data_IF_216593589186
#
_entry.id   IF_216593589186
#
_cell.length_a   1.000
_cell.length_b   1.000
_cell.length_c   1.000
_cell.angle_alpha   90.00
_cell.angle_beta   90.00
_cell.angle_gamma   90.00
#
_symmetry.space_group_name_H-M   'P 1'
#
loop_
_entity.id
_entity.type
_entity.pdbx_description
1 polymer ?
#
# COMPACT_ATOMS: atom_id res chain seq x y z
N UNK A 1 16.03 -23.66 8.38
CA UNK A 1 15.23 -23.44 7.33
C UNK A 1 13.73 -23.71 7.61
N UNK A 2 13.32 -22.46 6.66
CA UNK A 2 11.49 -22.43 6.39
C UNK A 2 10.87 -23.99 5.95
N UNK A 3 9.53 -23.96 6.18
CA UNK A 3 8.61 -24.64 6.01
C UNK A 3 8.77 -24.60 4.07
N UNK A 4 8.84 -23.45 3.85
CA UNK A 4 8.45 -23.82 2.23
C UNK A 4 9.86 -23.81 1.41
N UNK A 5 11.23 -23.13 2.19
CA UNK A 5 12.43 -23.74 1.75
C UNK A 5 12.59 -25.62 1.92
N UNK A 6 12.05 -26.19 2.91
CA UNK A 6 11.86 -27.56 3.04
C UNK A 6 11.08 -28.17 2.06
N UNK A 7 9.83 -28.07 1.30
CA UNK A 7 9.10 -28.35 0.58
C UNK A 7 9.85 -28.14 -0.89
N UNK A 8 10.58 -26.76 -1.35
CA UNK A 8 11.49 -27.07 -2.48
C UNK A 8 12.23 -28.39 -2.72
N UNK A 9 12.80 -28.48 -1.80
CA UNK A 9 13.51 -30.01 -1.92
C UNK A 9 13.04 -31.40 -2.84
N UNK A 10 11.98 -30.70 -2.71
CA UNK A 10 11.30 -32.39 -3.80
C UNK A 10 11.37 -31.82 -5.47
N UNK A 11 11.62 -30.74 -5.26
CA UNK A 11 11.65 -30.54 -7.07
C UNK A 11 12.81 -31.25 -7.81
N UNK A 12 13.44 -31.39 -7.55
CA UNK A 12 14.54 -32.45 -7.91
C UNK A 12 14.60 -33.68 -7.28
N UNK A 13 13.55 -34.21 -6.79
CA UNK A 13 14.07 -35.77 -6.98
C UNK A 13 13.25 -36.75 -8.06
N UNK A 14 13.38 -38.03 -7.85
CA UNK A 14 12.59 -39.10 -9.27
C UNK A 14 11.28 -38.92 -8.67
N UNK A 15 10.44 -39.29 -9.45
CA UNK A 15 9.32 -39.18 -9.29
C UNK A 15 8.41 -40.81 -7.87
N UNK A 16 8.13 -40.84 -7.39
CA UNK A 16 7.57 -42.03 -6.45
C UNK A 16 6.72 -42.91 -7.30
N UNK A 17 7.22 -43.65 -7.11
CA UNK A 17 6.28 -45.27 -7.28
C UNK A 17 4.65 -45.12 -6.75
N UNK A 18 3.73 -45.23 -7.33
CA UNK A 18 2.45 -45.40 -6.75
C UNK A 18 2.21 -46.99 -6.15
N UNK A 19 1.86 -47.03 -4.69
CA UNK A 19 1.66 -48.81 -3.98
C UNK A 19 0.03 -48.02 -3.93
N UNK A 20 0.03 -49.77 -3.13
CA UNK A 20 -1.53 -50.31 -3.14
C UNK A 20 -1.91 -48.99 -1.90
N UNK A 21 -0.75 -48.72 -0.97
CA UNK A 21 -1.10 -48.05 0.23
C UNK A 21 -1.10 -46.68 -0.07
N UNK A 22 -0.24 -45.82 -0.56
CA UNK A 22 -0.62 -44.66 -1.01
C UNK A 22 -1.48 -44.40 -2.12
N UNK A 23 -1.92 -45.09 -2.64
CA UNK A 23 -3.60 -45.04 -3.50
C UNK A 23 -4.84 -44.92 -2.08
N UNK A 24 -4.40 -45.57 -1.55
CA UNK A 24 -5.39 -45.83 -0.33
C UNK A 24 -5.37 -44.60 0.13
N UNK A 25 -4.28 -44.36 1.02
CA UNK A 25 -4.41 -42.91 1.59
C UNK A 25 -4.84 -41.52 1.30
N UNK A 26 -4.05 -41.74 -0.42
CA UNK A 26 -4.50 -40.42 -0.88
C UNK A 26 -6.09 -40.27 -1.33
N UNK A 27 -7.00 -42.11 -1.44
CA UNK A 27 -8.11 -41.39 -1.71
C UNK A 27 -8.90 -41.16 -0.45
N UNK A 28 -8.65 -41.81 0.99
CA UNK A 28 -9.24 -41.31 2.16
C UNK A 28 -8.75 -39.69 2.48
N UNK A 29 -7.59 -39.13 2.25
CA UNK A 29 -7.34 -38.04 2.54
C UNK A 29 -8.79 -37.13 1.60
N UNK A 30 -8.80 -37.74 -0.43
CA UNK A 30 -9.41 -36.77 -1.04
C UNK A 30 -11.03 -36.88 -0.41
N UNK A 31 -11.30 -37.93 0.11
CA UNK A 31 -12.47 -38.15 0.40
C UNK A 31 -13.23 -37.62 1.66
N UNK A 32 -11.76 -37.01 2.82
CA UNK A 32 -11.92 -36.19 3.76
C UNK A 32 -12.19 -34.74 3.42
N UNK A 33 -11.28 -34.16 2.25
CA UNK A 33 -11.31 -32.47 2.00
C UNK A 33 -12.54 -32.76 0.99
N UNK A 34 -12.90 -33.50 0.33
CA UNK A 34 -14.21 -32.94 -0.24
C UNK A 34 -15.37 -33.03 0.58
N UNK A 35 -15.63 -33.42 1.67
CA UNK A 35 -16.77 -33.94 2.77
C UNK A 35 -16.46 -32.59 3.60
N UNK A 36 -15.36 -32.18 4.29
CA UNK A 36 -15.07 -31.37 5.13
C UNK A 36 -14.65 -29.85 4.84
N UNK A 37 -14.15 -29.97 3.86
CA UNK A 37 -13.17 -29.14 3.43
C UNK A 37 -13.20 -28.57 2.12
N UNK A 38 -14.53 -28.45 2.00
CA UNK A 38 -14.99 -27.83 0.67
C UNK A 38 -15.61 -27.09 0.20
N UNK A 39 -16.06 -25.92 1.11
CA UNK A 39 -17.08 -24.92 1.44
C UNK A 39 -16.10 -23.43 0.97
N UNK A 40 -15.73 -23.12 0.10
CA UNK A 40 -14.85 -21.97 0.19
C UNK A 40 -15.78 -20.23 0.19
N UNK A 41 -17.09 -20.36 0.35
CA UNK A 41 -17.26 -18.99 0.61
C UNK A 41 -18.21 -19.07 2.33
N UNK A 42 -17.79 -19.96 2.98
CA UNK A 42 -17.54 -19.69 4.21
C UNK A 42 -15.87 -19.06 4.99
N UNK A 43 -14.98 -20.08 4.15
CA UNK A 43 -13.83 -19.94 5.48
C UNK A 43 -13.19 -19.15 4.48
N UNK A 44 -13.12 -19.20 2.65
CA UNK A 44 -11.84 -18.89 1.94
C UNK A 44 -10.89 -20.21 1.67
N UNK A 45 -9.93 -20.10 0.71
CA UNK A 45 -8.68 -21.20 0.32
C UNK A 45 -8.12 -21.33 1.47
N UNK A 46 -7.61 -20.24 1.95
CA UNK A 46 -6.23 -20.29 2.82
C UNK A 46 -6.55 -20.82 4.01
N UNK A 47 -7.61 -20.57 4.81
CA UNK A 47 -8.54 -21.27 5.39
C UNK A 47 -8.99 -22.55 5.91
N UNK A 48 -9.39 -23.25 4.50
CA UNK A 48 -9.57 -24.69 4.22
C UNK A 48 -8.47 -25.95 4.53
N UNK A 49 -7.42 -25.05 4.01
CA UNK A 49 -5.80 -25.44 4.27
C UNK A 49 -5.37 -25.43 5.20
N UNK A 50 -5.60 -24.76 5.77
CA UNK A 50 -4.88 -24.68 7.46
C UNK A 50 -6.39 -25.54 7.94
N UNK A 51 -7.13 -25.60 7.72
CA UNK A 51 -8.11 -26.33 8.88
C UNK A 51 -7.79 -27.70 8.64
N UNK A 52 -7.81 -28.45 7.16
CA UNK A 52 -6.80 -29.72 7.01
C UNK A 52 -5.68 -29.47 7.08
N UNK A 53 -4.38 -28.84 7.50
CA UNK A 53 -3.26 -29.22 8.34
C UNK A 53 -3.64 -29.65 9.48
N UNK A 54 -4.76 -29.34 10.16
CA UNK A 54 -4.64 -29.57 11.60
C UNK A 54 -5.58 -30.41 12.11
N UNK A 55 -6.13 -31.28 10.78
CA UNK A 55 -7.12 -31.84 11.01
C UNK A 55 -6.25 -33.82 11.47
N UNK A 56 -6.82 -34.59 12.58
CA UNK A 56 -5.92 -35.59 12.92
C UNK A 56 -6.18 -37.38 12.22
N UNK A 57 -7.37 -37.26 10.97
CA UNK A 57 -7.23 -38.35 10.61
C UNK A 57 -6.36 -37.96 9.16
N UNK A 58 -6.46 -36.46 8.42
CA UNK A 58 -5.46 -35.94 7.50
C UNK A 58 -3.74 -36.19 7.86
N UNK A 59 -3.70 -36.03 8.99
CA UNK A 59 -2.10 -36.01 9.57
C UNK A 59 -2.10 -37.81 9.63
N UNK A 60 -3.03 -38.51 9.94
CA UNK A 60 -2.35 -40.22 9.83
C UNK A 60 -2.31 -40.91 8.68
N UNK A 61 -2.95 -39.64 7.44
CA UNK A 61 -2.88 -40.49 6.45
C UNK A 61 -2.00 -40.23 5.52
N UNK A 62 -1.24 -38.82 5.81
CA UNK A 62 -0.42 -38.05 5.13
C UNK A 62 1.13 -38.47 5.62
N UNK A 63 1.42 -39.96 5.66
CA UNK A 63 2.61 -40.31 5.74
C UNK A 63 4.03 -39.97 4.92
N UNK A 64 5.31 -40.01 5.17
CA UNK A 64 6.24 -39.72 4.31
C UNK A 64 6.32 -39.95 3.04
N UNK A 65 6.12 -41.29 2.63
CA UNK A 65 5.61 -42.02 1.76
C UNK A 65 4.54 -41.31 0.35
N UNK A 66 3.27 -41.05 1.27
CA UNK A 66 2.37 -40.13 0.48
C UNK A 66 2.87 -38.75 0.07
N UNK A 67 3.47 -38.30 0.90
CA UNK A 67 3.94 -37.03 0.73
C UNK A 67 5.09 -36.69 0.03
N UNK A 68 6.04 -37.85 -0.53
CA UNK A 68 6.95 -37.60 -1.43
C UNK A 68 6.36 -37.90 -2.69
N UNK A 69 5.40 -38.61 -2.47
CA UNK A 69 4.45 -39.06 -3.97
C UNK A 69 3.61 -37.72 -4.38
N UNK A 70 2.99 -37.05 -3.69
CA UNK A 70 2.26 -36.39 -4.04
C UNK A 70 2.93 -34.71 -4.30
N UNK A 71 4.61 -35.04 -3.50
CA UNK A 71 5.49 -33.88 -4.24
C UNK A 71 6.03 -34.04 -5.30
N UNK A 72 6.34 -35.10 -5.42
CA UNK A 72 7.34 -35.57 -6.89
C UNK A 72 6.81 -36.13 -8.34
N UNK A 73 5.37 -36.20 -7.94
CA UNK A 73 4.62 -36.78 -9.17
C UNK A 73 3.30 -35.89 -9.48
N UNK A 74 3.30 -35.54 -11.14
CA UNK A 74 2.17 -34.93 -11.26
C UNK A 74 0.72 -34.97 -11.14
N UNK A 75 -0.19 -33.81 -10.50
CA UNK A 75 -1.21 -34.26 -9.62
C UNK A 75 -2.15 -35.19 -10.82
N UNK A 76 -2.91 -36.01 -10.41
CA UNK A 76 -4.32 -37.08 -10.64
C UNK A 76 -5.25 -36.68 -10.39
N UNK A 77 -6.15 -37.08 -11.36
CA UNK A 77 -7.84 -37.07 -10.07
C UNK A 77 -7.85 -37.69 -9.15
N UNK A 78 -7.44 -38.52 -9.00
CA UNK A 78 -7.66 -39.17 -7.25
C UNK A 78 -6.71 -38.48 -6.59
N UNK A 79 -5.39 -37.82 -6.61
CA UNK A 79 -4.66 -36.31 -5.97
C UNK A 79 -5.10 -35.08 -6.04
N UNK A 80 -6.75 -34.87 -6.39
CA UNK A 80 -7.18 -33.49 -6.82
C UNK A 80 -8.27 -33.47 -5.86
N UNK A 81 -8.61 -32.24 -5.02
CA UNK A 81 -9.68 -32.41 -4.33
C UNK A 81 -10.96 -31.23 -4.61
N UNK A 82 -11.84 -31.27 -4.21
CA UNK A 82 -12.47 -30.23 -4.48
C UNK A 82 -12.51 -29.01 -3.83
N UNK A 83 -13.19 -28.06 -4.42
CA UNK A 83 -13.67 -26.97 -3.29
C UNK A 83 -14.86 -26.39 -4.60
N UNK A 84 -15.63 -25.61 -3.88
CA UNK A 84 -17.10 -25.34 -4.29
C UNK A 84 -17.44 -23.87 -5.07
N UNK A 85 -16.43 -23.11 -5.09
CA UNK A 85 -16.08 -22.10 -6.12
C UNK A 85 -14.85 -21.80 -6.83
N UNK A 86 -13.99 -22.82 -6.84
CA UNK A 86 -12.56 -22.70 -7.64
C UNK A 86 -12.71 -23.98 -8.56
N UNK A 87 -13.40 -25.15 -7.90
CA UNK A 87 -13.10 -26.63 -8.71
C UNK A 87 -12.38 -27.08 -8.32
N UNK A 88 -11.90 -28.27 -9.04
CA UNK A 88 -10.12 -29.30 -8.35
C UNK A 88 -9.54 -28.13 -8.02
N UNK A 89 -9.03 -28.74 -7.41
CA UNK A 89 -7.19 -28.17 -7.10
C UNK A 89 -5.99 -29.58 -6.48
N UNK A 90 -5.20 -29.55 -6.73
CA UNK A 90 -4.07 -30.38 -6.10
C UNK A 90 -4.10 -30.64 -5.18
N UNK A 91 -4.03 -31.73 -4.64
CA UNK A 91 -3.71 -31.92 -3.10
C UNK A 91 -2.09 -31.69 -2.63
N UNK A 92 -1.24 -31.45 -3.50
CA UNK A 92 -0.03 -30.99 -2.96
C UNK A 92 -0.34 -29.53 -2.69
N UNK A 93 -0.84 -29.30 -4.16
CA UNK A 93 -0.81 -27.40 -4.20
C UNK A 93 -1.73 -26.81 -2.59
N UNK A 94 -2.66 -27.46 -1.82
CA UNK A 94 -3.21 -27.54 -0.75
C UNK A 94 -2.35 -27.64 0.45
N UNK A 95 -1.80 -28.43 0.40
CA UNK A 95 -0.52 -28.46 1.27
C UNK A 95 0.59 -27.19 1.39
N UNK A 96 0.77 -27.29 0.56
CA UNK A 96 2.19 -25.96 0.23
C UNK A 96 1.23 -24.55 0.78
N UNK A 97 -0.08 -24.22 0.05
CA UNK A 97 -0.59 -23.39 0.36
C UNK A 97 -0.99 -22.91 1.66
N UNK A 98 -1.41 -23.82 2.20
CA UNK A 98 -1.67 -24.04 3.84
C UNK A 98 -0.61 -23.69 4.67
N UNK A 99 0.78 -23.78 4.57
CA UNK A 99 2.13 -24.13 4.99
C UNK A 99 3.02 -22.62 4.61
N UNK A 100 2.15 -21.91 3.89
CA UNK A 100 2.98 -21.14 2.42
C UNK A 100 3.13 -19.56 3.87
N UNK A 101 2.24 -19.06 4.17
CA UNK A 101 2.15 -18.11 5.51
C UNK A 101 3.06 -18.54 6.61
N UNK A 102 3.16 -19.37 6.80
CA UNK A 102 4.22 -19.87 8.42
C UNK A 102 3.26 -20.90 9.45
N UNK A 103 4.11 -20.96 9.72
CA UNK A 103 3.54 -22.65 10.70
C UNK A 103 2.96 -21.49 12.40
N UNK A 104 3.32 -20.49 12.59
CA UNK A 104 2.42 -19.85 13.66
C UNK A 104 1.09 -19.23 12.79
N UNK A 105 0.95 -19.00 11.52
CA UNK A 105 -0.17 -18.55 11.58
C UNK A 105 -1.50 -20.05 11.37
N UNK A 106 -0.97 -21.32 11.04
CA UNK A 106 -1.86 -22.51 11.21
C UNK A 106 -2.05 -22.56 12.98
N UNK A 107 -1.15 -22.11 13.67
CA UNK A 107 -0.54 -22.19 14.90
C UNK A 107 -2.16 -21.23 15.85
N UNK A 108 -1.83 -20.18 15.30
CA UNK A 108 -2.49 -18.96 16.01
C UNK A 108 -4.05 -18.26 15.15
N UNK A 109 -3.70 -17.83 14.04
CA UNK A 109 -4.39 -17.59 13.01
C UNK A 109 -6.21 -18.13 13.05
N UNK A 110 -7.52 -17.41 13.50
CA UNK A 110 -8.82 -17.81 13.68
C UNK A 110 -9.10 -18.05 11.97
N UNK A 111 -9.73 -18.74 11.91
CA UNK A 111 -10.42 -19.58 10.11
C UNK A 111 -11.75 -18.72 10.02
N UNK A 112 -12.19 -17.58 9.99
CA UNK A 112 -13.25 -16.81 10.22
C UNK A 112 -14.41 -17.08 10.37
N UNK A 113 -14.13 -18.27 11.54
CA UNK A 113 -15.66 -19.24 11.52
C UNK A 113 -16.47 -18.13 12.35
N UNK A 114 -18.16 -18.12 12.26
CA UNK A 114 -18.62 -17.47 12.65
C UNK A 114 -18.55 -17.44 14.49
N UNK A 115 -18.41 -18.49 14.88
CA UNK A 115 -18.44 -18.31 16.02
C UNK A 115 -16.91 -19.03 16.82
N UNK A 116 -16.14 -18.12 16.19
CA UNK A 116 -14.91 -18.54 16.80
C UNK A 116 -13.99 -18.12 17.59
N UNK A 117 -14.02 -18.70 19.14
CA UNK A 117 -13.48 -18.12 20.27
C UNK A 117 -12.94 -19.03 21.49
N UNK A 118 -12.04 -18.86 22.34
CA UNK A 118 -11.48 -19.12 23.53
C UNK A 118 -11.12 -20.76 23.24
N UNK A 119 -12.44 -21.59 23.34
CA UNK A 119 -11.99 -22.49 23.43
C UNK A 119 -11.64 -23.50 21.66
N UNK A 120 -12.20 -23.32 20.35
CA UNK A 120 -12.05 -22.81 19.26
C UNK A 120 -10.24 -23.07 19.50
N UNK A 121 -9.66 -21.44 19.66
CA UNK A 121 -8.38 -21.02 20.07
C UNK A 121 -7.54 -22.04 20.44
N UNK A 122 -7.64 -22.70 21.61
CA UNK A 122 -6.78 -23.13 22.26
C UNK A 122 -6.88 -24.62 21.91
N UNK A 123 -8.28 -25.40 21.39
CA UNK A 123 -8.07 -26.65 20.50
C UNK A 123 -7.63 -26.16 18.97
N UNK A 124 -7.37 -25.34 18.59
CA UNK A 124 -6.44 -25.04 17.18
C UNK A 124 -4.79 -25.10 17.30
N UNK A 125 -4.46 -24.39 18.75
CA UNK A 125 -3.23 -24.42 19.29
C UNK A 125 -2.79 -26.14 19.41
N UNK A 126 -3.94 -27.05 20.30
CA UNK A 126 -3.47 -28.54 20.62
C UNK A 126 -3.37 -29.10 19.27
N UNK A 127 -4.41 -28.47 18.67
CA UNK A 127 -4.50 -29.83 17.19
C UNK A 127 -2.97 -29.31 16.09
N UNK A 128 -2.69 -28.25 15.83
CA UNK A 128 -1.35 -27.39 15.76
C UNK A 128 -0.23 -28.48 16.82
N UNK A 129 0.01 -28.62 17.80
CA UNK A 129 0.94 -29.32 18.31
C UNK A 129 0.91 -30.56 18.33
N UNK A 130 0.11 -31.32 17.93
CA UNK A 130 -0.17 -32.93 18.04
C UNK A 130 -0.16 -33.25 16.04
N UNK A 131 -1.19 -32.78 15.52
CA UNK A 131 -1.45 -32.69 14.23
C UNK A 131 -0.18 -32.28 13.00
N UNK A 132 -0.33 -30.84 13.07
CA UNK A 132 0.19 -30.32 12.41
C UNK A 132 1.70 -30.36 12.06
N UNK A 133 2.61 -30.40 13.32
CA UNK A 133 4.06 -31.03 13.49
C UNK A 133 4.30 -32.24 13.18
N UNK A 134 3.30 -33.20 13.53
CA UNK A 134 3.54 -34.22 12.11
C UNK A 134 3.73 -34.34 11.35
N UNK A 135 2.18 -33.60 10.39
CA UNK A 135 2.58 -33.49 8.96
C UNK A 135 4.25 -33.04 8.83
N UNK A 136 4.62 -31.96 9.29
CA UNK A 136 6.15 -31.03 8.96
C UNK A 136 7.12 -32.37 9.29
N UNK A 137 6.68 -33.07 10.34
CA UNK A 137 7.53 -34.30 10.41
C UNK A 137 7.90 -34.77 9.34
N UNK A 138 6.63 -35.86 8.88
CA UNK A 138 6.83 -36.55 8.03
C UNK A 138 7.12 -35.79 6.62
N UNK A 139 7.13 -34.52 6.49
CA UNK A 139 7.65 -34.04 5.24
C UNK A 139 9.03 -34.04 4.76
N UNK A 140 9.34 -33.53 6.42
CA UNK A 140 10.97 -33.52 6.57
C UNK A 140 11.46 -35.41 6.46
N UNK A 141 11.30 -35.84 7.09
CA UNK A 141 11.29 -37.41 6.41
C UNK A 141 10.92 -37.73 5.23
N UNK A 142 10.25 -37.00 4.51
CA UNK A 142 9.89 -37.17 3.01
C UNK A 142 10.96 -36.66 2.16
N UNK A 143 11.21 -35.40 2.43
CA UNK A 143 12.67 -34.75 1.76
C UNK A 143 13.99 -35.19 2.19
N UNK A 144 14.17 -35.92 3.42
CA UNK A 144 15.24 -36.64 3.68
C UNK A 144 16.42 -35.30 4.16
N UNK A 145 15.49 -34.59 5.05
CA UNK A 145 16.16 -33.59 5.54
C UNK A 145 16.02 -33.70 7.41
N UNK A 146 16.96 -33.40 8.06
CA UNK A 146 17.52 -33.48 9.34
C UNK A 146 17.41 -32.26 10.11
N UNK A 147 17.38 -31.12 9.51
CA UNK A 147 17.57 -29.57 9.85
C UNK A 147 16.14 -29.16 10.68
N UNK A 148 16.36 -28.47 11.47
CA UNK A 148 15.07 -27.89 12.55
C UNK A 148 14.68 -27.04 11.21
N UNK A 149 12.97 -26.83 11.27
CA UNK A 149 12.53 -25.87 10.45
C UNK A 149 12.25 -25.02 11.67
N UNK A 150 12.77 -23.89 11.62
CA UNK A 150 12.46 -22.16 11.75
C UNK A 150 11.42 -21.63 11.19
N UNK A 151 10.22 -21.20 12.21
CA UNK A 151 9.22 -20.54 11.46
C UNK A 151 10.48 -18.97 11.43
N UNK A 152 9.74 -18.30 10.36
CA UNK A 152 10.54 -16.85 9.97
C UNK A 152 9.97 -15.73 10.99
N UNK A 153 10.12 -16.13 12.02
CA UNK A 153 9.64 -15.27 12.81
C UNK A 153 11.22 -14.76 14.10
N UNK A 154 12.42 -16.01 13.48
CA UNK A 154 13.45 -15.63 14.08
C UNK A 154 14.58 -14.13 14.47
N UNK A 155 14.01 -13.31 13.73
CA UNK A 155 14.60 -11.69 13.49
C UNK A 155 13.10 -11.34 14.92
N UNK A 156 13.53 -11.90 16.14
CA UNK A 156 12.51 -11.12 17.14
C UNK A 156 12.39 -8.92 17.56
N UNK A 157 12.30 -8.38 16.43
CA UNK A 157 11.59 -7.37 16.24
C UNK A 157 10.60 -7.49 17.10
N UNK A 158 10.34 -6.48 18.49
CA UNK A 158 9.47 -6.48 19.51
C UNK A 158 7.99 -5.90 18.54
N UNK A 159 7.05 -6.04 19.43
CA UNK A 159 5.88 -5.80 18.97
C UNK A 159 5.60 -4.36 18.51
N UNK A 160 6.21 -3.59 19.38
CA UNK A 160 6.15 -2.04 19.33
C UNK A 160 7.16 -1.56 17.96
N UNK A 161 8.01 -2.02 17.83
CA UNK A 161 9.26 -1.50 16.83
C UNK A 161 8.42 -2.32 15.55
N UNK A 162 7.99 -3.50 15.64
CA UNK A 162 6.86 -4.03 14.23
C UNK A 162 5.72 -2.86 13.64
N UNK A 163 5.08 -2.51 14.98
CA UNK A 163 4.09 -1.37 14.86
C UNK A 163 4.77 -0.34 14.38
N UNK A 164 5.24 0.21 14.68
CA UNK A 164 6.34 1.59 14.57
C UNK A 164 7.11 1.38 12.64
N UNK A 165 7.40 0.23 12.77
CA UNK A 165 7.97 -0.11 11.01
C UNK A 165 6.57 0.17 10.04
N UNK A 166 5.64 -0.52 10.73
CA UNK A 166 4.77 -0.31 9.49
C UNK A 166 3.85 0.58 9.18
N UNK A 167 3.64 1.81 10.53
CA UNK A 167 3.37 3.02 10.47
C UNK A 167 4.19 3.71 9.74
N UNK A 168 5.54 3.59 10.09
CA UNK A 168 6.72 4.45 9.62
C UNK A 168 7.13 4.10 7.73
N UNK A 169 6.24 2.81 7.44
CA UNK A 169 6.02 2.19 6.42
C UNK A 169 4.88 3.06 4.60
N UNK A 170 3.57 2.68 6.19
CA UNK A 170 2.34 2.98 5.52
C UNK A 170 2.61 4.95 5.76
N UNK A 171 3.27 5.47 6.18
CA UNK A 171 3.04 6.90 5.32
C UNK A 171 4.42 7.36 5.11
N UNK A 172 4.84 6.74 4.65
CA UNK A 172 6.15 7.17 3.30
C UNK A 172 4.98 7.07 1.82
N UNK A 173 4.60 5.47 1.95
CA UNK A 173 3.97 5.10 1.10
C UNK A 173 2.49 6.58 0.52
N UNK A 174 1.78 6.84 1.62
CA UNK A 174 0.82 7.66 1.79
C UNK A 174 1.85 9.08 1.02
N UNK A 175 2.82 9.31 1.63
CA UNK A 175 3.77 10.57 0.97
C UNK A 175 4.02 10.73 -0.27
N UNK A 176 4.35 9.30 -0.74
CA UNK A 176 4.46 8.71 -2.41
C UNK A 176 2.88 8.82 -3.22
N UNK A 177 1.53 9.18 -2.87
CA UNK A 177 0.90 9.01 -3.04
C UNK A 177 0.35 7.86 -3.72
N UNK A 178 0.55 6.79 -2.89
CA UNK A 178 0.44 5.03 -3.07
C UNK A 178 -0.50 5.04 -2.28
N UNK A 179 -1.57 5.41 -1.70
CA UNK A 179 -1.98 4.57 -0.81
C UNK A 179 -3.23 3.54 -2.13
N UNK A 180 -3.58 3.85 -2.86
CA UNK A 180 -4.36 3.13 -3.30
C UNK A 180 -4.28 2.03 -4.29
N UNK A 181 -2.35 1.77 -4.51
CA UNK A 181 -1.68 1.15 -4.81
C UNK A 181 -1.50 -0.09 -3.06
N UNK A 182 -1.45 0.47 -2.12
CA UNK A 182 -1.36 -0.93 -0.80
C UNK A 182 -2.58 -1.31 -0.63
N UNK A 183 -3.75 -0.24 -1.01
CA UNK A 183 -4.85 -0.79 -0.41
C UNK A 183 -5.79 -1.70 -1.91
N UNK A 184 -5.14 -2.01 -2.97
CA UNK A 184 -5.70 -3.02 -3.55
C UNK A 184 -6.03 -4.26 -3.34
N UNK A 185 -7.03 -4.48 -3.74
CA UNK A 185 -7.99 -5.86 -3.22
C UNK A 185 -8.60 -5.87 -4.63
N UNK A 186 -8.35 -7.18 -5.36
CA UNK A 186 -9.42 -7.41 -6.63
C UNK A 186 -10.76 -7.58 -6.30
N UNK A 187 -11.86 -6.57 -6.53
CA UNK A 187 -12.80 -6.80 -6.56
C UNK A 187 -13.39 -5.29 -4.97
N UNK A 188 -12.17 -5.36 -5.03
CA UNK A 188 -12.42 -4.04 -3.82
C UNK A 188 -11.88 -2.45 -4.13
N UNK A 189 -12.42 -1.77 -4.25
CA UNK A 189 -12.14 -0.28 -4.18
C UNK A 189 -10.94 0.53 -2.83
N UNK A 190 -10.11 0.86 -3.00
CA UNK A 190 -9.67 1.69 -1.66
C UNK A 190 -10.67 2.13 -0.57
N UNK A 191 -11.77 3.09 -1.52
CA UNK A 191 -12.80 3.45 -0.64
C UNK A 191 -13.41 2.58 0.25
N UNK A 192 -13.65 1.54 -0.57
CA UNK A 192 -14.77 0.65 0.06
C UNK A 192 -13.78 -0.12 1.26
N UNK A 193 -12.56 -0.34 1.21
CA UNK A 193 -11.62 -0.90 2.31
C UNK A 193 -11.68 -0.09 3.21
N UNK A 194 -11.67 1.03 3.23
CA UNK A 194 -11.48 2.03 4.25
C UNK A 194 -12.96 2.14 4.82
N UNK A 195 -14.06 2.18 4.68
CA UNK A 195 -15.22 2.34 4.71
C UNK A 195 -15.66 0.57 5.72
N UNK A 196 -14.85 -0.38 4.62
CA UNK A 196 -14.89 -2.07 5.81
C UNK A 196 -14.38 -1.76 6.96
N UNK A 197 -13.52 -0.70 7.46
CA UNK A 197 -12.20 -0.78 8.53
C UNK A 197 -13.84 -0.28 9.63
N UNK A 198 -14.61 0.77 9.75
CA UNK A 198 -15.51 1.38 10.46
C UNK A 198 -16.35 0.26 10.57
N UNK A 199 -17.17 -0.70 9.55
CA UNK A 199 -17.98 -1.40 10.06
C UNK A 199 -16.72 -2.49 11.06
N UNK A 200 -16.03 -2.69 10.60
CA UNK A 200 -14.67 -3.57 12.18
C UNK A 200 -15.22 -2.98 13.02
N UNK A 201 -14.64 -2.00 12.93
CA UNK A 201 -14.79 -1.30 14.56
C UNK A 201 -16.73 -0.80 15.02
N UNK A 202 -17.26 -0.79 14.59
CA UNK A 202 -18.62 -0.92 14.66
C UNK A 202 -18.81 -2.28 15.54
N UNK A 203 -18.30 -3.19 14.91
CA UNK A 203 -18.96 -4.79 15.66
C UNK A 203 -18.03 -5.03 16.95
N UNK A 204 -16.86 -4.69 16.53
CA UNK A 204 -15.78 -4.59 18.11
C UNK A 204 -16.37 -3.60 19.19
N UNK A 205 -17.03 -2.48 18.52
CA UNK A 205 -17.54 -1.63 19.84
C UNK A 205 -19.15 -2.58 20.13
N UNK A 206 -19.66 -3.50 19.29
CA UNK A 206 -20.95 -3.60 19.73
C UNK A 206 -20.37 -5.49 20.51
N UNK A 207 -19.23 -6.28 20.18
CA UNK A 207 -19.00 -6.97 20.77
C UNK A 207 -17.88 -7.00 22.10
N UNK A 208 -17.92 -5.68 22.60
CA UNK A 208 -17.85 -5.37 24.22
C UNK A 208 -18.68 -4.23 24.38
N UNK A 209 -20.25 -4.52 23.85
CA UNK A 209 -21.01 -3.62 24.81
C UNK A 209 -21.19 -2.18 25.10
N UNK A 210 -20.35 -1.48 23.72
CA UNK A 210 -20.33 -0.05 23.60
C UNK A 210 -20.96 0.20 22.63
N UNK A 211 -21.59 1.43 23.26
CA UNK A 211 -22.26 2.23 22.47
C UNK A 211 -21.34 3.01 21.03
N UNK A 212 -21.80 2.57 20.28
CA UNK A 212 -20.64 3.54 18.85
C UNK A 212 -21.69 3.98 17.80
N UNK A 213 -22.04 5.14 17.95
CA UNK A 213 -22.77 5.84 17.02
C UNK A 213 -21.96 6.12 14.93
N UNK A 214 -22.43 5.63 14.18
CA UNK A 214 -21.77 5.38 12.81
C UNK A 214 -22.38 6.55 12.29
N UNK A 215 -23.07 7.49 12.74
CA UNK A 215 -23.39 8.57 11.91
C UNK A 215 -21.83 9.60 12.09
N UNK A 216 -21.95 9.89 13.47
CA UNK A 216 -20.95 10.93 13.95
C UNK A 216 -19.29 10.23 14.49
N UNK A 217 -19.42 8.77 13.89
CA UNK A 217 -18.10 8.00 14.47
C UNK A 217 -17.66 8.18 15.82
N UNK A 218 -18.54 8.17 16.76
CA UNK A 218 -18.28 8.23 18.50
C UNK A 218 -18.67 6.82 18.87
N UNK A 219 -17.35 7.05 19.83
CA UNK A 219 -17.97 6.17 20.72
C UNK A 219 -18.63 6.80 22.66
N UNK A 220 -19.66 6.39 22.46
CA UNK A 220 -20.59 6.91 23.75
C UNK A 220 -19.95 6.25 25.45
N UNK A 221 -19.83 6.97 26.11
CA UNK A 221 -19.41 7.07 27.57
C UNK A 221 -18.25 6.11 27.76
N UNK A 222 -17.31 6.05 27.06
CA UNK A 222 -15.73 5.41 26.86
C UNK A 222 -14.84 6.71 26.77
N UNK A 223 -13.55 5.89 27.48
CA UNK A 223 -12.29 6.59 27.08
C UNK A 223 -11.37 6.12 26.22
N UNK A 224 -10.47 6.28 25.65
CA UNK A 224 -9.14 5.69 24.76
C UNK A 224 -9.25 4.36 25.31
N UNK A 225 -8.19 4.87 26.63
CA UNK A 225 -7.77 3.67 28.11
C UNK A 225 -8.82 2.51 27.99
N UNK A 226 -9.83 2.95 28.62
CA UNK A 226 -10.66 1.98 28.85
C UNK A 226 -11.66 1.49 27.88
N UNK A 227 -11.50 1.27 26.71
CA UNK A 227 -11.82 0.80 25.55
C UNK A 227 -10.65 -0.20 24.80
N UNK A 228 -9.56 0.29 25.03
CA UNK A 228 -8.45 -0.46 24.88
C UNK A 228 -8.45 -1.59 25.89
N UNK A 229 -8.43 -1.31 27.29
CA UNK A 229 -8.59 -1.96 28.26
C UNK A 229 -9.50 -3.23 28.15
N UNK A 230 -10.78 -3.10 27.69
CA UNK A 230 -12.01 -3.74 27.58
C UNK A 230 -11.30 -5.09 26.24
N UNK A 231 -10.99 -4.34 25.28
CA UNK A 231 -10.41 -5.30 24.39
C UNK A 231 -9.59 -6.23 24.12
N UNK A 232 -8.63 -5.51 25.34
CA UNK A 232 -7.48 -6.46 25.09
C UNK A 232 -7.63 -7.58 26.34
N UNK A 233 -8.71 -7.41 27.36
CA UNK A 233 -8.81 -8.07 28.66
C UNK A 233 -10.26 -9.02 27.96
N UNK A 234 -10.78 -8.99 26.36
CA UNK A 234 -11.58 -10.03 25.95
C UNK A 234 -11.81 -10.34 24.94
N UNK A 235 -11.09 -11.83 24.98
CA UNK A 235 -11.04 -12.76 24.27
C UNK A 235 -11.76 -13.15 23.56
N UNK A 236 -13.21 -13.04 24.00
CA UNK A 236 -14.05 -13.13 23.32
C UNK A 236 -14.13 -12.49 22.01
N UNK A 237 -14.24 -10.60 22.51
CA UNK A 237 -14.22 -10.32 21.10
C UNK A 237 -12.79 -10.21 20.04
N UNK A 238 -11.96 -10.61 20.72
CA UNK A 238 -10.37 -10.52 19.98
C UNK A 238 -10.47 -12.07 18.96
N UNK A 239 -11.57 -12.79 19.06
CA UNK A 239 -10.88 -13.85 18.47
C UNK A 239 -12.44 -13.91 17.69
N UNK A 240 -13.73 -13.17 18.04
CA UNK A 240 -14.67 -13.31 17.02
C UNK A 240 -14.53 -12.88 15.80
N UNK A 241 -14.60 -13.80 14.84
CA UNK A 241 -14.48 -13.15 13.74
C UNK A 241 -15.61 -11.96 12.74
N UNK A 242 -15.89 -11.55 13.28
CA UNK A 242 -16.85 -10.50 12.73
C UNK A 242 -16.18 -9.15 13.01
N UNK A 243 -15.12 -8.76 13.36
CA UNK A 243 -14.01 -8.33 13.80
C UNK A 243 -13.29 -8.16 12.87
N UNK A 244 -13.03 -9.44 11.74
CA UNK A 244 -12.07 -9.55 10.44
C UNK A 244 -11.73 -8.27 9.99
N UNK A 245 -13.03 -7.16 9.71
CA UNK A 245 -12.84 -6.38 8.84
C UNK A 245 -11.90 -4.95 9.59
N UNK A 246 -11.31 -5.13 10.74
CA UNK A 246 -10.53 -4.16 11.82
C UNK A 246 -8.70 -4.94 12.30
N UNK A 247 -9.40 -5.96 12.48
CA UNK A 247 -8.11 -6.43 13.21
C UNK A 247 -7.56 -8.00 12.60
N UNK A 248 -8.20 -8.82 11.77
CA UNK A 248 -7.54 -9.93 11.56
C UNK A 248 -6.65 -9.79 10.34
N UNK A 249 -7.50 -9.05 8.87
CA UNK A 249 -6.83 -9.50 7.44
C UNK A 249 -5.75 -8.37 7.56
N UNK A 250 -4.84 -8.83 6.70
CA UNK A 250 -3.61 -7.42 6.40
C UNK A 250 -3.98 -6.62 5.42
N UNK A 251 -5.14 -6.48 4.67
CA UNK A 251 -5.52 -5.31 4.15
C UNK A 251 -6.30 -4.21 4.80
N UNK A 252 -7.00 -4.57 5.34
CA UNK A 252 -7.80 -3.70 6.68
C UNK A 252 -6.83 -3.07 7.95
N UNK A 253 -6.03 -4.32 8.19
CA UNK A 253 -4.97 -3.28 9.05
C UNK A 253 -4.29 -2.00 8.63
N UNK A 254 -3.79 -2.70 6.75
CA UNK A 254 -3.11 -1.66 6.22
C UNK A 254 -4.09 -0.37 6.01
N UNK A 255 -5.90 -0.34 5.60
CA UNK A 255 -6.66 0.61 5.53
C UNK A 255 -6.63 1.71 6.76
N UNK A 256 -7.21 0.55 7.81
CA UNK A 256 -6.90 1.72 9.54
C UNK A 256 -5.13 2.28 9.53
N UNK A 257 -4.74 1.76 9.25
CA UNK A 257 -3.64 2.58 9.61
C UNK A 257 -3.22 3.74 8.25
N UNK A 258 -3.66 3.43 7.38
CA UNK A 258 -3.66 4.55 6.26
C UNK A 258 -4.60 5.92 6.27
N UNK A 259 -5.39 5.31 6.87
CA UNK A 259 -6.89 6.84 6.52
C UNK A 259 -6.91 7.41 7.65
N UNK A 260 -7.16 8.41 7.61
CA UNK A 260 -7.46 9.64 8.18
C UNK A 260 -8.71 10.13 8.89
N UNK A 261 -9.39 8.60 9.06
CA UNK A 261 -10.52 8.81 9.63
C UNK A 261 -10.89 9.38 11.07
N UNK A 262 -11.44 10.26 11.60
CA UNK A 262 -11.42 10.57 13.22
C UNK A 262 -12.71 9.97 13.87
N UNK A 263 -12.46 9.52 14.55
CA UNK A 263 -13.40 8.89 15.83
C UNK A 263 -12.96 9.47 17.15
N UNK A 264 -14.19 10.03 17.77
CA UNK A 264 -14.08 10.70 18.57
C UNK A 264 -15.02 10.06 20.01
N UNK A 265 -13.94 9.70 20.93
CA UNK A 265 -13.86 8.96 22.46
C UNK A 265 -13.91 9.48 22.87
N UNK A 266 -15.02 9.56 24.38
CA UNK A 266 -14.48 10.84 25.07
C UNK A 266 -14.76 12.25 25.04
N UNK A 267 -15.22 13.07 23.78
CA UNK A 267 -14.90 13.58 23.28
C UNK A 267 -13.53 14.42 22.91
N UNK A 268 -12.65 13.45 22.87
CA UNK A 268 -11.21 13.03 22.23
C UNK A 268 -11.19 12.80 20.99
N UNK A 269 -10.92 13.63 19.97
CA UNK A 269 -10.93 12.82 18.49
C UNK A 269 -9.16 11.86 18.07
N UNK A 270 -9.22 11.15 17.91
CA UNK A 270 -8.50 10.01 17.41
C UNK A 270 -8.62 8.95 16.17
N UNK A 271 -7.18 8.65 15.87
CA UNK A 271 -7.28 8.13 14.41
C UNK A 271 -7.35 6.53 15.33
N UNK A 272 -7.57 5.93 13.69
CA UNK A 272 -7.19 4.47 14.43
C UNK A 272 -5.84 3.98 14.81
N UNK A 273 -5.14 4.66 13.88
CA UNK A 273 -3.55 4.31 14.20
C UNK A 273 -3.47 4.84 15.88
N UNK A 274 -3.79 5.79 16.27
CA UNK A 274 -3.99 5.92 17.81
C UNK A 274 -4.23 5.14 18.60
N UNK A 275 -5.69 4.53 18.69
CA UNK A 275 -6.35 3.59 19.07
C UNK A 275 -5.15 1.76 18.78
N UNK A 276 -4.35 1.45 18.00
CA UNK A 276 -3.51 0.54 17.73
C UNK A 276 -2.54 0.46 18.38
N UNK A 277 -1.92 2.48 18.30
CA UNK A 277 -0.41 2.19 19.05
C UNK A 277 -0.68 2.20 20.64
N UNK A 278 -1.94 2.88 20.98
CA UNK A 278 -2.23 2.24 22.54
C UNK A 278 -2.57 0.96 22.56
N UNK A 279 -3.29 0.22 22.18
CA UNK A 279 -3.33 -1.29 22.01
C UNK A 279 -2.07 -1.74 22.48
N UNK A 280 -1.21 -1.30 21.66
CA UNK A 280 0.64 -1.81 21.53
C UNK A 280 1.20 -1.77 22.56
N UNK A 281 1.46 -0.57 23.01
CA UNK A 281 1.79 0.17 24.12
C UNK A 281 1.15 -0.60 25.62
N UNK A 282 0.21 -0.57 25.33
CA UNK A 282 -0.38 -1.56 27.05
C UNK A 282 0.01 -3.25 26.74
N UNK A 283 0.15 -3.90 25.65
CA UNK A 283 0.52 -5.42 25.23
C UNK A 283 1.82 -5.29 26.26
N UNK A 284 2.83 -4.18 25.39
CA UNK A 284 4.60 -4.25 25.02
C UNK A 284 4.78 -3.81 27.09
N UNK A 285 4.19 -2.63 27.59
CA UNK A 285 4.58 -2.36 28.73
C UNK A 285 4.00 -3.12 29.83
N UNK A 286 2.99 -4.10 30.05
CA UNK A 286 2.58 -5.05 30.68
C UNK A 286 2.04 -6.38 30.47
N UNK A 287 2.73 -7.03 30.10
CA UNK A 287 2.20 -8.46 28.84
C UNK A 287 1.53 -9.07 29.40
N UNK A 288 1.91 -9.93 30.62
CA UNK A 288 1.30 -10.52 31.92
C UNK A 288 -0.08 -10.45 32.53
N UNK A 289 -0.65 -8.48 32.24
CA UNK A 289 -1.92 -8.21 32.09
C UNK A 289 -2.88 -8.44 31.41
N UNK A 290 -2.76 -9.04 30.12
CA UNK A 290 -3.31 -9.30 29.39
C UNK A 290 -3.47 -10.92 28.98
N UNK A 291 -4.50 -11.49 27.88
CA UNK A 291 -4.47 -13.07 28.40
C UNK A 291 -3.68 -13.09 27.50
N UNK A 292 -2.81 -14.34 26.98
CA UNK A 292 -2.07 -14.45 25.99
C UNK A 292 -2.30 -14.31 24.69
N UNK A 293 -3.59 -14.93 24.26
CA UNK A 293 -3.97 -14.90 22.76
C UNK A 293 -3.46 -13.06 22.43
N UNK A 294 -3.99 -11.73 23.10
CA UNK A 294 -3.59 -10.74 22.73
C UNK A 294 -2.47 -10.62 22.40
N UNK A 295 -1.47 -11.13 23.54
CA UNK A 295 -0.39 -10.93 22.68
C UNK A 295 0.16 -11.62 21.19
N UNK A 296 -0.05 -13.01 21.74
CA UNK A 296 -0.16 -13.79 19.77
C UNK A 296 -0.77 -13.40 18.82
N UNK A 297 -2.34 -12.86 19.05
CA UNK A 297 -2.97 -11.94 17.75
C UNK A 297 -1.94 -10.76 17.68
N UNK A 298 -2.07 -9.74 18.20
CA UNK A 298 -0.89 -8.88 18.07
C UNK A 298 0.28 -9.16 16.97
N UNK A 299 1.05 -9.73 17.70
CA UNK A 299 2.15 -10.35 16.93
C UNK A 299 2.43 -11.08 16.03
N UNK A 300 0.95 -11.95 15.50
CA UNK A 300 1.09 -12.43 14.65
C UNK A 300 0.24 -11.79 13.58
N UNK A 301 -0.61 -10.80 13.53
CA UNK A 301 -0.77 -9.74 12.58
C UNK A 301 0.44 -8.86 12.34
N UNK A 302 0.54 -8.03 12.84
CA UNK A 302 1.64 -6.97 12.86
C UNK A 302 2.83 -8.30 12.00
N UNK A 303 3.42 -8.86 12.45
CA UNK A 303 4.45 -9.39 11.36
C UNK A 303 4.05 -10.40 10.17
N UNK A 304 2.85 -10.67 9.78
CA UNK A 304 2.20 -10.82 8.68
C UNK A 304 2.13 -9.00 7.76
N UNK A 305 1.65 -8.28 8.16
CA UNK A 305 1.41 -6.57 7.95
C UNK A 305 2.76 -6.45 7.52
N UNK A 306 3.74 -6.34 8.49
CA UNK A 306 5.25 -6.00 8.39
C UNK A 306 5.83 -6.75 7.00
N UNK A 307 5.77 -8.09 7.07
CA UNK A 307 6.86 -8.99 6.10
C UNK A 307 5.75 -8.84 4.70
N UNK A 308 4.72 -8.47 4.59
CA UNK A 308 3.62 -8.22 3.00
C UNK A 308 4.11 -7.08 2.96
N UNK A 309 3.95 -6.05 3.51
CA UNK A 309 5.41 -4.27 3.44
C UNK A 309 6.69 -4.25 2.62
N UNK A 310 7.63 -5.12 3.68
CA UNK A 310 8.41 -5.35 2.86
C UNK A 310 8.28 -5.98 1.67
N UNK A 311 8.04 -7.41 1.52
CA UNK A 311 7.97 -8.07 0.07
C UNK A 311 7.81 -6.58 -0.80
N UNK A 312 6.38 -6.16 -0.94
CA UNK A 312 6.03 -5.42 -2.10
C UNK A 312 7.00 -4.14 -1.76
N UNK A 313 7.80 -3.31 -1.03
CA UNK A 313 8.10 -2.06 -1.07
C UNK A 313 8.58 -1.20 -2.43
N UNK A 314 9.07 -2.49 -3.35
CA UNK A 314 9.45 -1.87 -4.27
C UNK A 314 8.48 -1.15 -4.89
N UNK A 315 7.53 -2.14 -4.88
CA UNK A 315 5.98 -1.44 -5.29
C UNK A 315 5.63 -0.65 -4.99
N UNK A 316 6.05 0.54 -4.21
CA UNK A 316 5.66 2.02 -3.11
C UNK A 316 6.67 2.86 -3.16
N UNK A 317 7.81 2.44 -4.31
CA UNK A 317 9.17 3.26 -4.84
C UNK A 317 8.16 4.57 -5.11
N UNK A 318 8.66 6.07 -4.66
CA UNK A 318 7.94 6.93 -5.72
C UNK A 318 8.32 6.76 -6.96
N UNK A 319 7.73 7.24 -7.47
CA UNK A 319 7.67 7.38 -9.23
C UNK A 319 9.14 8.60 -9.29
N UNK A 320 10.43 7.98 -10.02
CA UNK A 320 11.07 9.11 -10.34
C UNK A 320 11.09 10.60 -11.12
N UNK A 321 9.79 10.85 -10.36
CA UNK A 321 9.47 12.13 -10.58
C UNK A 321 10.32 13.26 -10.55
N UNK A 322 11.43 13.22 -11.40
CA UNK A 322 12.75 14.76 -10.82
C UNK A 322 11.78 15.86 -11.63
N UNK A 323 11.59 16.89 -10.62
CA UNK A 323 11.11 18.19 -11.09
C UNK A 323 12.88 18.40 -12.08
N UNK A 324 13.05 19.09 -13.02
CA UNK A 324 13.88 19.25 -14.06
C UNK A 324 14.22 20.64 -12.99
N UNK A 325 16.08 20.40 -13.07
CA UNK A 325 16.86 21.34 -12.11
C UNK A 325 16.43 23.15 -12.98
N UNK A 326 16.71 22.78 -14.23
CA UNK A 326 16.16 23.80 -15.12
C UNK A 326 14.30 24.59 -15.12
N UNK A 327 13.66 23.43 -15.19
CA UNK A 327 12.02 24.15 -14.68
C UNK A 327 12.21 24.57 -12.83
N UNK A 328 12.74 24.20 -12.73
CA UNK A 328 12.93 25.41 -10.85
C UNK A 328 13.88 26.69 -11.22
N UNK A 329 14.97 26.61 -11.98
CA UNK A 329 15.34 27.97 -12.28
C UNK A 329 14.38 28.67 -12.91
N UNK A 330 13.90 28.56 -13.99
CA UNK A 330 13.08 29.18 -14.49
C UNK A 330 12.13 29.79 -14.04
N UNK A 331 11.31 28.86 -13.39
CA UNK A 331 10.34 29.56 -12.40
C UNK A 331 10.73 30.40 -11.62
N UNK A 332 11.79 30.23 -10.65
CA UNK A 332 12.27 31.18 -9.72
C UNK A 332 12.46 32.74 -10.26
N UNK A 333 13.20 31.84 -12.06
CA UNK A 333 13.07 33.93 -12.40
C UNK A 333 12.34 34.62 -12.76
N UNK A 334 11.03 33.73 -13.53
CA UNK A 334 10.21 34.04 -13.97
C UNK A 334 9.54 35.35 -12.26
N UNK A 335 9.47 34.21 -11.31
CA UNK A 335 9.16 35.01 -9.60
C UNK A 335 10.09 36.08 -9.33
N UNK A 336 11.38 36.00 -9.43
CA UNK A 336 12.14 37.19 -9.64
C UNK A 336 11.60 38.51 -10.67
N UNK A 337 11.31 38.38 -11.46
CA UNK A 337 10.75 39.41 -12.43
C UNK A 337 9.47 39.66 -11.71
N UNK A 338 8.56 39.37 -11.64
CA UNK A 338 7.44 39.65 -10.67
C UNK A 338 7.82 40.62 -9.51
N UNK A 339 8.83 39.94 -8.62
CA UNK A 339 9.55 41.31 -7.81
C UNK A 339 9.79 42.45 -8.34
N UNK A 340 10.54 42.77 -9.43
CA UNK A 340 11.44 43.42 -10.05
C UNK A 340 10.50 44.27 -10.58
N UNK A 341 9.07 43.68 -11.53
CA UNK A 341 7.69 44.48 -11.70
C UNK A 341 7.21 45.63 -10.68
N UNK A 342 7.19 44.69 -9.76
CA UNK A 342 6.30 45.53 -8.08
C UNK A 342 7.39 46.66 -7.48
N UNK A 343 8.59 45.92 -7.54
CA UNK A 343 9.20 47.70 -7.32
C UNK A 343 9.33 48.50 -8.12
N UNK A 344 9.14 48.11 -9.50
CA UNK A 344 9.19 49.67 -10.39
C UNK A 344 7.98 50.41 -10.67
N UNK A 345 6.88 49.55 -10.13
CA UNK A 345 5.22 50.07 -10.25
C UNK A 345 5.37 50.96 -8.64
N UNK A 346 5.74 50.98 -7.56
CA UNK A 346 6.66 51.43 -6.58
C UNK A 346 7.05 52.98 -6.95
N UNK A 347 7.90 52.82 -8.10
CA UNK A 347 9.00 53.72 -8.15
C UNK A 347 8.24 54.75 -9.24
N UNK A 348 7.25 54.23 -9.76
CA UNK A 348 6.58 54.75 -10.86
C UNK A 348 5.12 55.53 -10.55
N UNK A 349 5.00 55.49 -9.20
CA UNK A 349 3.74 56.09 -8.80
C UNK A 349 2.38 54.96 -8.62
N UNK A 350 2.48 54.00 -9.75
CA UNK A 350 1.38 52.55 -9.46
C UNK A 350 1.19 52.12 -8.18
N UNK A 351 0.41 52.70 -6.85
CA UNK A 351 0.75 51.82 -5.94
C UNK A 351 -0.69 50.59 -5.74
N UNK A 352 -1.34 50.74 -6.71
CA UNK A 352 -2.32 49.60 -6.80
C UNK A 352 -1.72 48.22 -7.47
N UNK A 353 -1.34 48.61 -8.62
CA UNK A 353 -0.22 47.15 -9.44
C UNK A 353 1.13 47.13 -8.51
N UNK A 354 1.65 47.75 -7.73
CA UNK A 354 3.17 47.32 -6.90
C UNK A 354 1.79 46.43 -6.07
N UNK A 355 1.14 46.69 -5.18
CA UNK A 355 0.27 45.98 -4.20
C UNK A 355 0.11 44.44 -4.90
N UNK A 356 -0.44 44.38 -6.55
CA UNK A 356 -1.08 43.45 -6.61
C UNK A 356 0.21 42.43 -6.71
N UNK A 357 0.97 43.05 -7.99
CA UNK A 357 2.18 42.39 -8.24
C UNK A 357 2.99 41.61 -6.86
N UNK A 358 3.32 42.24 -5.83
CA UNK A 358 3.72 42.01 -4.83
C UNK A 358 3.16 40.44 -3.95
N UNK A 359 1.89 41.06 -4.09
CA UNK A 359 0.75 39.26 -3.50
C UNK A 359 0.58 38.29 -4.27
N UNK A 360 0.93 38.69 -5.72
CA UNK A 360 1.05 37.64 -6.78
C UNK A 360 2.31 37.30 -6.07
N UNK A 361 3.13 37.58 -6.56
CA UNK A 361 4.60 36.86 -5.93
C UNK A 361 4.86 36.31 -4.50
N UNK A 362 4.66 36.91 -3.56
CA UNK A 362 4.27 36.29 -2.04
C UNK A 362 3.44 34.65 -2.52
N UNK A 363 2.21 34.79 -2.97
CA UNK A 363 1.51 33.63 -3.10
C UNK A 363 2.01 32.28 -4.20
N UNK A 364 2.78 32.57 -5.36
CA UNK A 364 3.87 31.82 -5.87
C UNK A 364 4.84 31.71 -5.48
N UNK A 365 5.39 31.94 -4.44
CA UNK A 365 6.88 31.83 -4.04
C UNK A 365 5.92 30.88 -2.89
N UNK A 366 5.38 31.23 -2.14
CA UNK A 366 4.84 30.39 -1.07
C UNK A 366 4.63 28.99 -1.31
N UNK A 367 3.75 28.93 -2.14
CA UNK A 367 3.45 27.53 -3.29
C UNK A 367 4.33 26.90 -3.59
N UNK A 368 5.24 27.39 -4.72
CA UNK A 368 6.94 26.71 -4.87
C UNK A 368 7.36 26.30 -3.77
N UNK A 369 7.82 26.79 -2.81
CA UNK A 369 8.27 26.53 -1.77
C UNK A 369 7.75 25.20 -1.06
N UNK A 370 6.65 25.76 -0.51
CA UNK A 370 6.05 24.29 -0.24
C UNK A 370 5.69 22.81 -1.47
N UNK A 371 5.72 22.83 -2.76
CA UNK A 371 6.13 22.44 -3.44
C UNK A 371 7.61 21.40 -4.05
N UNK A 372 8.32 22.35 -3.98
CA UNK A 372 9.77 21.94 -3.83
C UNK A 372 10.39 21.17 -2.69
N UNK A 373 10.17 21.59 -1.26
CA UNK A 373 10.14 20.90 -0.58
C UNK A 373 9.43 19.58 0.08
N UNK A 374 8.69 19.03 -0.56
CA UNK A 374 7.90 17.88 -0.83
C UNK A 374 9.38 16.78 -0.94
N UNK A 375 8.69 15.88 -0.35
CA UNK A 375 10.09 14.48 0.08
C UNK A 375 9.77 13.98 -1.44
N UNK A 376 8.38 13.95 -1.80
CA UNK A 376 8.35 13.35 -3.18
C UNK A 376 7.57 14.27 -4.17
N UNK A 377 7.84 14.30 -5.31
CA UNK A 377 7.20 14.74 -6.16
C UNK A 377 5.55 14.01 -6.78
N UNK A 378 4.48 14.31 -6.86
CA UNK A 378 3.35 13.53 -6.52
C UNK A 378 2.72 14.28 -7.28
N UNK A 379 1.26 13.53 -8.53
CA UNK A 379 0.28 14.09 -9.26
C UNK A 379 -0.37 15.30 -8.06
N UNK A 380 -0.69 14.52 -7.18
CA UNK A 380 -1.79 15.41 -5.78
C UNK A 380 -0.45 16.50 -5.49
N UNK A 381 0.62 16.82 -5.43
CA UNK A 381 1.18 18.00 -5.07
C UNK A 381 1.05 19.04 -5.97
N UNK A 382 1.01 18.27 -7.59
CA UNK A 382 1.70 19.55 -8.29
C UNK A 382 0.13 19.74 -9.25
N UNK A 383 -0.97 18.72 -8.56
CA UNK A 383 -2.53 19.38 -9.18
C UNK A 383 -2.83 20.86 -7.90
N UNK A 384 -2.10 20.85 -6.48
CA UNK A 384 -2.73 21.52 -5.47
C UNK A 384 -1.48 22.52 -5.69
N UNK A 385 -0.49 22.50 -6.64
CA UNK A 385 0.51 23.82 -7.09
C UNK A 385 0.03 24.48 -8.02
N UNK A 386 -0.71 23.36 -8.96
CA UNK A 386 -1.24 24.08 -9.97
C UNK A 386 -2.32 25.52 -9.96
N UNK A 387 -3.16 24.51 -8.82
CA UNK A 387 -4.34 25.22 -9.02
C UNK A 387 -4.31 26.64 -7.65
N UNK A 388 -3.20 26.48 -7.13
CA UNK A 388 -2.71 27.27 -5.89
C UNK A 388 -2.30 28.64 -6.85
N UNK A 389 -1.32 28.35 -8.01
CA UNK A 389 -0.47 29.22 -9.07
C UNK A 389 -2.23 29.70 -9.67
N UNK A 390 -2.80 28.79 -10.01
CA UNK A 390 -3.72 29.51 -10.92
C UNK A 390 -4.92 30.54 -10.08
N UNK A 391 -5.19 30.18 -9.15
CA UNK A 391 -5.93 31.17 -8.31
C UNK A 391 -5.27 32.37 -8.56
N UNK A 392 -4.24 32.10 -7.61
CA UNK A 392 -3.29 33.75 -7.40
C UNK A 392 -3.38 34.53 -8.60
N UNK A 393 -2.73 33.69 -10.05
CA UNK A 393 -2.77 34.21 -11.05
C UNK A 393 -4.22 34.92 -11.62
N UNK A 394 -5.28 34.64 -11.88
CA UNK A 394 -6.80 35.08 -11.82
C UNK A 394 -7.22 36.64 -10.74
N UNK A 395 -6.79 35.85 -9.83
CA UNK A 395 -7.02 37.11 -8.64
C UNK A 395 -6.11 38.59 -8.97
N UNK A 396 -4.37 38.11 -9.77
CA UNK A 396 -3.94 39.42 -9.87
C UNK A 396 -4.37 39.91 -11.13
N UNK A 397 -4.79 38.99 -12.56
CA UNK A 397 -5.09 39.31 -13.54
C UNK A 397 -5.86 40.61 -14.36
N UNK A 398 -6.96 40.56 -13.57
CA UNK A 398 -7.48 42.11 -13.63
C UNK A 398 -7.42 43.29 -13.89
N UNK A 399 -5.77 43.78 -12.46
CA UNK A 399 -5.61 44.85 -12.37
C UNK A 399 -4.19 44.81 -13.24
N UNK A 400 -3.30 43.93 -13.39
CA UNK A 400 -1.85 43.52 -14.25
C UNK A 400 -1.67 43.60 -15.23
N UNK A 401 -2.99 43.17 -16.18
CA UNK A 401 -3.14 42.62 -17.61
C UNK A 401 -3.33 44.77 -18.59
N UNK A 402 -3.76 45.03 -17.20
CA UNK A 402 -3.58 47.32 -17.77
C UNK A 402 -2.31 47.33 -18.27
N UNK A 403 -0.95 46.75 -17.92
CA UNK A 403 -0.05 47.36 -17.82
C UNK A 403 1.03 46.73 -19.17
N UNK A 404 1.73 47.48 -19.85
CA UNK A 404 2.42 46.91 -20.83
C UNK A 404 3.33 45.67 -20.32
N UNK A 405 3.20 45.06 -21.08
CA UNK A 405 4.02 43.65 -20.81
C UNK A 405 3.57 42.91 -20.01
N UNK A 406 2.69 42.45 -19.18
CA UNK A 406 1.62 41.69 -18.43
C UNK A 406 1.35 40.78 -19.00
N UNK A 407 0.14 40.52 -19.79
CA UNK A 407 -0.07 39.76 -20.83
C UNK A 407 0.76 38.35 -21.33
N UNK A 408 1.64 38.73 -22.11
CA UNK A 408 2.82 37.88 -22.13
C UNK A 408 3.63 37.07 -20.83
N UNK A 409 3.98 38.26 -20.12
CA UNK A 409 4.11 37.47 -18.69
C UNK A 409 3.79 36.24 -18.33
N UNK A 410 2.07 36.47 -18.36
CA UNK A 410 1.07 35.68 -17.85
C UNK A 410 0.92 34.23 -18.75
N UNK A 411 1.48 34.55 -19.46
CA UNK A 411 1.73 33.20 -20.83
C UNK A 411 2.77 32.48 -20.44
N UNK A 412 3.66 33.39 -20.21
CA UNK A 412 5.21 32.42 -20.07
C UNK A 412 5.15 31.81 -18.23
N UNK A 413 4.78 32.68 -17.78
CA UNK A 413 4.56 31.82 -16.33
C UNK A 413 3.13 30.79 -15.91
N UNK A 414 2.54 30.73 -16.98
CA UNK A 414 1.40 29.58 -16.92
C UNK A 414 2.46 28.39 -17.75
N UNK A 415 3.47 29.10 -18.67
CA UNK A 415 4.06 27.26 -19.28
C UNK A 415 4.79 27.25 -18.51
N UNK A 416 5.40 28.23 -17.13
CA UNK A 416 6.55 27.83 -16.51
C UNK A 416 6.18 26.86 -15.17
N UNK A 417 4.74 27.22 -14.95
CA UNK A 417 3.98 26.05 -14.18
C UNK A 417 4.12 24.86 -14.43
N UNK A 418 3.86 24.64 -15.70
CA UNK A 418 3.05 23.52 -16.38
C UNK A 418 4.18 22.58 -16.70
N UNK A 419 5.29 23.12 -16.84
CA UNK A 419 6.80 22.61 -16.81
C UNK A 419 7.70 21.84 -15.59
N UNK A 420 6.50 22.85 -14.69
CA UNK A 420 7.13 22.11 -12.81
C UNK A 420 6.32 21.14 -12.86
N UNK A 421 5.36 20.15 -13.63
CA UNK A 421 4.85 19.17 -13.86
C UNK A 421 4.79 18.06 -14.24
N UNK A 422 4.72 17.19 -13.97
CA UNK A 422 4.78 15.21 -14.31
C UNK A 422 4.85 15.84 -15.91
N UNK A 423 6.16 16.00 -16.27
CA UNK A 423 6.37 16.02 -17.85
C UNK A 423 7.50 14.38 -17.72
N UNK A 424 6.80 13.13 -17.86
CA UNK A 424 7.45 12.15 -18.04
C UNK A 424 9.51 12.33 -18.61
N UNK A 425 10.39 11.98 -17.85
CA UNK A 425 11.59 12.29 -18.83
C UNK A 425 11.70 12.31 -19.99
N UNK A 426 11.19 11.27 -20.65
CA UNK A 426 11.01 11.33 -22.38
C UNK A 426 10.42 12.41 -23.32
N UNK A 427 9.57 13.11 -22.67
CA UNK A 427 9.01 14.00 -23.34
C UNK A 427 10.25 15.68 -23.60
N UNK A 428 10.63 15.72 -21.74
CA UNK A 428 11.74 16.61 -21.65
C UNK A 428 12.94 16.59 -22.53
N UNK A 429 13.43 14.89 -22.61
CA UNK A 429 14.14 14.65 -23.79
C UNK A 429 13.79 15.55 -25.51
N UNK A 430 12.78 14.90 -25.58
CA UNK A 430 11.93 15.07 -27.14
C UNK A 430 12.47 16.56 -27.66
N UNK A 431 11.67 17.65 -26.06
CA UNK A 431 12.32 18.94 -26.67
C UNK A 431 13.50 19.17 -26.59
N UNK A 432 14.22 18.88 -25.98
CA UNK A 432 16.04 19.29 -25.84
C UNK A 432 16.63 18.71 -27.23
N UNK A 433 16.10 17.14 -28.01
CA UNK A 433 16.38 16.73 -29.18
C UNK A 433 15.42 18.27 -30.45
N UNK A 434 14.72 18.86 -30.46
CA UNK A 434 14.37 19.71 -31.02
C UNK A 434 14.51 21.56 -31.38
N UNK A 435 15.00 21.44 -29.92
CA UNK A 435 15.39 23.06 -29.54
C UNK A 435 16.76 23.39 -29.27
N UNK A 436 17.37 22.14 -29.17
CA UNK A 436 18.94 22.48 -28.15
C UNK A 436 18.67 22.94 -26.69
N UNK A 437 17.73 23.61 -26.53
CA UNK A 437 17.60 24.53 -25.46
C UNK A 437 16.29 24.36 -24.15
N UNK A 438 16.19 24.42 -23.37
CA UNK A 438 14.82 24.11 -22.41
C UNK A 438 14.64 26.03 -22.08
N UNK A 439 14.54 26.71 -22.95
CA UNK A 439 14.29 28.17 -23.68
C UNK A 439 12.58 28.15 -23.46
N UNK A 440 12.28 29.52 -22.88
CA UNK A 440 10.68 29.42 -23.28
C UNK A 440 10.18 30.60 -24.43
N UNK A 441 11.51 30.27 -25.64
CA UNK A 441 11.23 30.66 -27.17
C UNK A 441 9.67 30.64 -27.50
N UNK A 442 9.02 30.01 -26.68
CA UNK A 442 7.56 29.61 -27.46
C UNK A 442 6.93 30.80 -27.46
N UNK A 443 6.72 32.21 -27.23
CA UNK A 443 6.32 33.22 -27.77
C UNK A 443 7.24 34.47 -27.69
N UNK A 444 7.72 34.31 -29.19
CA UNK A 444 8.12 35.47 -30.03
C UNK A 444 7.50 36.66 -29.97
N UNK A 445 8.09 38.15 -29.34
CA UNK A 445 7.79 39.02 -29.13
C UNK A 445 7.53 39.73 -30.59
N UNK A 446 6.65 40.79 -30.78
CA UNK A 446 6.37 41.03 -31.89
C UNK A 446 7.50 41.65 -32.70
N UNK A 447 8.55 42.51 -31.70
CA UNK A 447 9.50 42.83 -32.84
C UNK A 447 10.56 41.79 -32.89
N UNK A 448 10.51 40.96 -32.17
CA UNK A 448 11.41 39.65 -33.03
C UNK A 448 11.09 38.48 -34.09
N UNK A 449 9.43 38.94 -34.22
CA UNK A 449 8.37 38.74 -35.44
C UNK A 449 8.70 39.23 -36.64
N UNK A 450 9.47 41.03 -36.29
CA UNK A 450 9.63 41.43 -37.53
C UNK A 450 11.28 41.61 -37.28
N UNK A 451 12.06 41.00 -36.54
CA UNK A 451 13.50 41.17 -36.98
C UNK A 451 13.63 39.52 -37.84
N UNK A 452 12.60 38.41 -37.60
CA UNK A 452 12.77 37.70 -38.37
C UNK A 452 12.29 37.70 -39.72
N UNK A 453 11.32 38.25 -39.80
CA UNK A 453 11.16 38.99 -41.49
C UNK A 453 12.07 39.57 -41.74
N UNK A 454 12.78 40.69 -41.57
CA UNK A 454 13.69 41.16 -41.85
C UNK A 454 14.58 40.77 -42.33
N UNK A 455 15.16 39.15 -41.45
CA UNK A 455 16.33 38.78 -41.28
C UNK A 455 15.78 37.71 -42.67
N UNK A 456 14.70 37.27 -43.27
CA UNK A 456 14.04 36.02 -43.83
C UNK A 456 13.93 37.20 -45.56
N UNK A 457 13.80 38.59 -45.44
CA UNK A 457 13.62 38.95 -46.61
C UNK A 457 15.40 39.56 -46.92
N UNK A 458 16.30 39.90 -46.03
CA UNK A 458 17.99 40.12 -46.30
C UNK A 458 18.55 38.86 -47.09
N UNK A 459 17.87 37.04 -46.55
CA UNK A 459 18.33 36.18 -47.14
C UNK A 459 18.01 35.92 -48.58
N UNK A 460 16.98 36.57 -48.92
CA UNK A 460 16.38 36.83 -50.46
C UNK A 460 16.77 37.83 -51.32
N UNK A 461 17.86 38.70 -50.65
CA UNK A 461 18.18 39.84 -51.40
C UNK A 461 19.25 39.65 -51.50
N UNK A 462 20.23 38.37 -51.87
CA UNK A 462 21.52 37.47 -52.21
C UNK A 462 21.74 38.36 -53.69
N UNK A 463 22.64 39.17 -53.80
CA UNK A 463 23.11 39.83 -55.53
C UNK A 463 23.04 38.96 -56.59
N UNK A 464 22.47 39.35 -57.84
CA UNK A 464 22.33 38.33 -58.77
C UNK A 464 23.59 38.20 -59.80
N UNK A 465 23.88 36.74 -60.04
CA UNK A 465 25.06 36.67 -61.10
C UNK A 465 25.22 37.80 -62.01
N UNK A 466 26.24 38.02 -61.91
CA UNK A 466 27.07 38.82 -62.93
C UNK A 466 26.96 38.36 -64.44
N UNK A 467 26.43 38.59 -65.50
CA UNK A 467 26.30 37.86 -66.56
C UNK A 467 27.67 37.72 -67.62
N UNK A 468 28.04 36.72 -67.68
CA UNK A 468 29.03 36.16 -69.46
C UNK A 468 28.88 37.33 -70.60
N UNK A 469 30.08 38.05 -70.47
CA UNK A 469 29.81 38.54 -72.22
C UNK A 469 31.00 38.18 -72.94
N UNK A 470 30.91 37.59 -73.68
CA UNK A 470 32.00 37.12 -74.48
C UNK A 470 32.81 36.41 -74.22
#
# INVERSE_FOLDING_TARGET
MTIVELLSHFNNKEPKNLTPEIAHNIAQVKEICDHEFYNQSFYGNSALNRLMLLNEKIANLLTPEVIEYLFTNEPTEESKIFRNSSGMIALKDAIFHGLNDGLMVIKFMTNNEQQFGPEQYEAQKANYDKNTTRIVENIKIAAGITENIVDNSSNEISLIDKFDHIVATIDNIKKADKSDKLLYVPGYTSRSMRSQVKGGFSHLCSALEIEFDPEFNEVKNETLDSLCEKFLNSPNAMLEGTVIHLFYDRAHIEAALEQDTVITIGKVDYHYQDIFRTMVNKITSAPEKYPACAKEQFDLRFTLVMNDLEKRKKEFEPDSLIISLDAKIQFLNLLHEIKNKATAFKNNNQPEAAKVASQLHTRLFTASMEYFKAQYVTQKNYKIFNELCTNAIDEARPVLEKHRGWKDFFAKLIVGIATLGIVPAALAIKSKIQTGSFSFRLLKTASQKQLDCIEEQAQILEPIHAMSMN
#
